data_IF_375266366329
#
_entry.id   IF_375266366329
#
_cell.length_a   1.000
_cell.length_b   1.000
_cell.length_c   1.000
_cell.angle_alpha   90.00
_cell.angle_beta   90.00
_cell.angle_gamma   90.00
#
_symmetry.space_group_name_H-M   'P 1'
#
loop_
_entity.id
_entity.type
_entity.pdbx_description
1 polymer ?
#
# COMPACT_ATOMS: atom_id res chain seq x y z
N UNK A 1 22.30 6.36 25.25
CA UNK A 1 21.71 5.13 24.78
C UNK A 1 21.02 6.28 24.21
N UNK A 2 21.05 5.51 22.72
CA UNK A 2 20.37 6.26 21.58
C UNK A 2 18.64 6.02 21.86
N UNK A 3 18.13 7.44 22.01
CA UNK A 3 16.54 6.99 21.57
C UNK A 3 16.79 6.98 20.16
N UNK A 4 15.87 6.37 19.36
CA UNK A 4 15.91 5.78 18.02
C UNK A 4 14.58 7.35 17.97
N UNK A 5 14.96 7.51 16.86
CA UNK A 5 13.82 8.94 16.02
C UNK A 5 12.80 8.30 15.74
N UNK A 6 11.62 7.79 16.10
CA UNK A 6 10.73 7.95 16.04
C UNK A 6 10.26 8.87 15.03
N UNK A 7 10.67 8.71 13.77
CA UNK A 7 9.75 9.48 12.34
C UNK A 7 8.70 8.86 12.45
N UNK A 8 7.52 9.75 13.06
CA UNK A 8 5.96 8.68 12.88
C UNK A 8 5.11 9.41 11.45
N UNK A 9 6.11 8.52 10.27
CA UNK A 9 5.50 8.22 8.93
C UNK A 9 4.39 7.73 9.56
N UNK A 10 3.52 8.29 9.99
CA UNK A 10 1.67 7.93 10.31
C UNK A 10 1.12 7.13 9.15
N UNK A 11 0.96 6.21 9.61
CA UNK A 11 -0.12 5.05 8.37
C UNK A 11 -1.36 6.32 8.25
N UNK A 12 -1.98 7.44 8.65
CA UNK A 12 -2.99 7.95 8.62
C UNK A 12 -2.43 9.08 7.48
N UNK A 13 -1.35 9.61 7.36
CA UNK A 13 -0.55 10.26 6.22
C UNK A 13 -0.97 9.65 4.89
N UNK A 14 -0.61 8.12 4.56
CA UNK A 14 -0.57 7.19 3.78
C UNK A 14 -1.97 6.92 3.29
N UNK A 15 -2.86 6.84 4.60
CA UNK A 15 -4.09 6.76 3.86
C UNK A 15 -4.63 8.50 3.48
N UNK A 16 -4.57 8.91 4.11
CA UNK A 16 -5.11 10.41 3.63
C UNK A 16 -4.12 10.96 1.95
N UNK A 17 -3.22 9.98 1.80
CA UNK A 17 -2.62 10.55 0.45
C UNK A 17 -3.65 8.78 -0.52
N UNK A 18 -3.77 7.69 0.20
CA UNK A 18 -4.84 7.29 -0.74
C UNK A 18 -5.74 7.74 -1.07
N UNK A 19 -6.63 7.96 0.15
CA UNK A 19 -7.62 8.46 -0.20
C UNK A 19 -8.25 9.56 -1.47
N UNK A 20 -6.57 10.85 -1.48
CA UNK A 20 -6.76 11.90 -2.37
C UNK A 20 -6.63 11.38 -3.38
N UNK A 21 -5.82 10.53 -4.02
CA UNK A 21 -5.78 9.21 -4.76
C UNK A 21 -6.77 8.64 -5.70
N UNK A 22 -7.61 7.77 -4.64
CA UNK A 22 -8.75 7.27 -5.05
C UNK A 22 -10.38 8.03 -5.15
N UNK A 23 -10.34 9.10 -4.61
CA UNK A 23 -10.70 10.21 -5.09
C UNK A 23 -10.71 10.90 -6.29
N UNK A 24 -9.83 11.24 -6.43
CA UNK A 24 -9.32 11.76 -7.64
C UNK A 24 -7.91 11.43 -8.50
N UNK A 25 -7.96 10.70 -9.19
CA UNK A 25 -6.63 9.76 -9.36
C UNK A 25 -6.71 10.36 -10.95
N UNK A 26 -4.78 10.66 -11.11
CA UNK A 26 -4.65 11.46 -11.66
C UNK A 26 -4.59 11.05 -13.25
N UNK A 27 -4.94 11.46 -14.21
CA UNK A 27 -5.72 11.30 -15.50
C UNK A 27 -4.61 10.51 -16.15
N UNK A 28 -3.06 10.35 -15.62
CA UNK A 28 -2.05 9.67 -16.10
C UNK A 28 -1.43 9.29 -15.02
N UNK A 29 -1.83 7.77 -14.41
CA UNK A 29 -0.71 6.93 -13.07
C UNK A 29 -0.16 7.00 -13.87
N UNK A 30 1.32 7.26 -12.98
CA UNK A 30 2.98 6.67 -13.43
C UNK A 30 3.79 6.22 -11.78
N UNK A 31 4.49 5.84 -12.23
CA UNK A 31 4.76 4.99 -10.58
C UNK A 31 4.95 5.84 -9.30
N UNK A 32 5.31 7.36 -9.77
CA UNK A 32 5.23 8.24 -8.41
C UNK A 32 3.98 8.48 -8.25
N UNK A 33 2.73 8.39 -9.01
CA UNK A 33 1.83 8.68 -9.00
C UNK A 33 1.01 7.81 -7.59
N UNK A 34 1.46 6.82 -7.96
CA UNK A 34 0.92 5.51 -6.90
C UNK A 34 1.14 5.55 -5.24
N UNK A 35 0.40 5.91 -4.33
CA UNK A 35 0.79 6.25 -3.09
C UNK A 35 1.39 4.49 -2.09
N UNK A 36 2.46 4.46 -2.64
CA UNK A 36 3.11 3.25 -2.31
C UNK A 36 2.98 3.46 -0.26
N UNK A 37 2.74 2.13 0.10
CA UNK A 37 3.30 2.06 1.75
C UNK A 37 4.91 1.99 1.91
N UNK A 38 5.68 2.59 1.20
CA UNK A 38 6.78 2.93 1.61
C UNK A 38 7.30 4.17 2.47
N UNK A 39 8.21 3.81 3.13
CA UNK A 39 8.46 4.98 4.13
C UNK A 39 9.74 5.49 4.19
N UNK A 40 10.71 4.46 4.15
CA UNK A 40 12.15 4.25 4.02
C UNK A 40 12.71 3.21 3.50
N UNK A 41 12.14 2.29 3.05
CA UNK A 41 12.52 1.03 2.31
C UNK A 41 11.02 0.63 1.94
N UNK A 42 10.88 -0.49 0.76
CA UNK A 42 9.79 -1.00 0.52
C UNK A 42 8.95 -1.69 1.41
N UNK A 43 8.01 -1.48 1.45
CA UNK A 43 6.92 -2.22 2.63
C UNK A 43 7.02 -1.73 4.23
N UNK A 44 7.90 -1.23 4.26
CA UNK A 44 8.41 -1.30 5.54
C UNK A 44 7.26 -0.50 6.85
N UNK A 45 6.79 0.73 6.52
CA UNK A 45 4.85 1.13 7.04
C UNK A 45 4.02 -0.17 6.89
N UNK A 46 4.13 -1.08 5.31
CA UNK A 46 2.73 -2.46 5.48
C UNK A 46 3.45 -2.97 6.66
N UNK A 47 4.54 -3.61 6.62
CA UNK A 47 4.46 -4.73 7.62
C UNK A 47 4.86 -4.61 8.86
N UNK A 48 5.64 -2.93 9.46
CA UNK A 48 4.99 -2.40 10.93
C UNK A 48 3.97 -2.81 11.05
N UNK A 49 2.47 -1.92 10.28
CA UNK A 49 1.25 -1.42 10.42
C UNK A 49 0.80 -3.36 11.13
N UNK A 50 0.92 -4.23 9.82
CA UNK A 50 0.91 -5.45 9.82
C UNK A 50 0.96 -6.26 11.12
N UNK A 51 2.38 -6.24 11.63
CA UNK A 51 2.80 -6.70 12.81
C UNK A 51 2.18 -6.34 14.33
N UNK A 52 1.85 -4.86 13.99
CA UNK A 52 1.21 -4.39 15.31
C UNK A 52 -0.27 -4.58 15.30
N UNK A 53 -0.86 -5.16 13.93
CA UNK A 53 -2.25 -5.50 13.90
C UNK A 53 -2.20 -7.27 14.57
N UNK A 54 -0.95 -7.73 14.25
CA UNK A 54 -0.91 -9.45 14.93
C UNK A 54 -1.08 -9.24 16.13
N UNK A 55 0.03 -8.59 16.87
CA UNK A 55 -0.18 -8.54 18.46
C UNK A 55 -1.51 -8.10 19.09
N UNK A 56 -2.33 -7.25 18.17
CA UNK A 56 -3.57 -6.30 19.12
C UNK A 56 -4.72 -7.32 18.84
N UNK A 57 -4.70 -8.58 18.08
CA UNK A 57 -5.57 -9.62 17.98
C UNK A 57 -6.18 -9.95 16.74
N UNK A 58 -6.79 -11.78 16.30
CA UNK A 58 -7.03 -12.15 15.38
C UNK A 58 -8.25 -10.85 14.84
N UNK A 59 -9.12 -10.28 15.30
CA UNK A 59 -9.72 -10.07 14.29
C UNK A 59 -10.11 -8.82 13.86
N UNK A 60 -8.81 -7.60 14.66
CA UNK A 60 -8.76 -6.31 13.87
C UNK A 60 -7.38 -6.67 12.46
N UNK A 61 -6.44 -7.79 13.29
CA UNK A 61 -5.66 -8.16 12.16
C UNK A 61 -6.15 -8.71 10.76
N UNK A 62 -7.59 -9.76 11.14
CA UNK A 62 -8.00 -10.05 9.84
C UNK A 62 -8.51 -9.18 8.90
N UNK A 63 -9.54 -8.56 9.32
CA UNK A 63 -10.12 -6.97 8.84
C UNK A 63 -9.05 -6.02 8.40
N UNK A 64 -7.92 -5.73 9.05
CA UNK A 64 -6.78 -4.98 8.51
C UNK A 64 -6.26 -5.94 7.05
N UNK A 65 -5.85 -7.27 6.90
CA UNK A 65 -5.43 -7.95 6.12
C UNK A 65 -6.21 -8.09 5.10
N UNK A 66 -7.66 -7.78 5.23
CA UNK A 66 -8.76 -8.18 4.07
C UNK A 66 -9.18 -6.91 3.01
N UNK A 67 -8.91 -5.32 4.45
CA UNK A 67 -8.64 -4.23 3.76
C UNK A 67 -7.64 -4.41 2.55
N UNK A 68 -6.34 -4.54 2.87
CA UNK A 68 -5.15 -4.46 2.29
C UNK A 68 -5.44 -4.86 1.10
N UNK A 69 -5.73 -6.95 0.75
CA UNK A 69 -5.59 -7.49 0.32
C UNK A 69 -6.81 -7.28 -0.86
N UNK A 70 -8.12 -6.53 -0.75
CA UNK A 70 -8.75 -5.92 -1.49
C UNK A 70 -8.18 -5.01 -2.03
N UNK A 71 -7.55 -3.59 -1.65
CA UNK A 71 -6.93 -2.71 -1.87
C UNK A 71 -5.54 -2.90 -2.97
N UNK A 72 -4.84 -3.55 -2.51
CA UNK A 72 -3.73 -3.97 -3.61
C UNK A 72 -4.15 -5.26 -4.44
N UNK A 73 -5.22 -5.52 -4.25
CA UNK A 73 -5.40 -7.06 -5.54
C UNK A 73 -4.65 -6.70 -7.20
N UNK A 74 -4.26 -7.21 -8.13
CA UNK A 74 -3.55 -6.85 -8.79
C UNK A 74 -5.05 -6.32 -10.00
N UNK A 75 -5.85 -7.66 -9.95
CA UNK A 75 -7.41 -7.57 -10.84
C UNK A 75 -7.98 -6.29 -10.84
N UNK A 76 -8.10 -5.84 -9.16
CA UNK A 76 -9.34 -4.49 -8.64
C UNK A 76 -8.49 -3.47 -9.15
N UNK A 77 -7.35 -3.61 -9.25
CA UNK A 77 -6.51 -2.61 -9.46
C UNK A 77 -6.03 -1.84 -10.80
N UNK A 78 -5.97 -2.76 -11.19
CA UNK A 78 -6.02 -3.01 -12.87
C UNK A 78 -7.80 -2.80 -13.63
N UNK A 79 -8.66 -2.96 -12.94
CA UNK A 79 -9.80 -2.73 -13.12
C UNK A 79 -9.90 -1.43 -13.22
N UNK A 80 -9.76 -0.65 -11.93
CA UNK A 80 -9.60 1.03 -11.62
C UNK A 80 -9.22 1.40 -12.26
N UNK A 81 -7.87 1.43 -12.70
CA UNK A 81 -6.97 2.47 -12.90
C UNK A 81 -6.04 1.76 -14.24
N UNK A 82 -6.35 0.34 -14.75
CA UNK A 82 -5.54 0.27 -15.86
C UNK A 82 -5.51 0.72 -16.93
N UNK A 83 -6.54 1.62 -16.76
CA UNK A 83 -6.82 2.20 -18.55
C UNK A 83 -5.68 3.79 -18.53
N UNK A 84 -5.73 4.00 -17.09
CA UNK A 84 -4.72 5.52 -16.95
C UNK A 84 -3.37 4.90 -16.68
N UNK A 85 -3.02 4.12 -16.65
CA UNK A 85 -1.71 3.55 -16.28
C UNK A 85 -0.60 4.05 -17.34
N UNK A 86 0.67 4.54 -17.24
CA UNK A 86 1.43 5.17 -18.12
C UNK A 86 2.08 3.62 -18.80
N UNK A 87 1.53 3.35 -19.90
CA UNK A 87 2.64 1.96 -20.83
C UNK A 87 4.05 1.60 -20.24
N UNK A 88 4.62 2.69 -19.95
CA UNK A 88 5.88 2.83 -19.86
C UNK A 88 6.00 2.41 -17.77
N UNK A 89 5.53 2.45 -17.76
CA UNK A 89 5.18 2.09 -15.80
C UNK A 89 4.11 1.14 -15.39
N UNK A 90 3.38 0.36 -16.61
CA UNK A 90 1.96 -0.14 -16.18
C UNK A 90 2.56 -1.55 -15.73
N UNK A 91 3.89 -2.60 -16.89
CA UNK A 91 4.25 -3.57 -15.95
C UNK A 91 4.65 -3.14 -14.77
N UNK A 92 5.61 -2.05 -14.57
CA UNK A 92 6.58 -2.01 -13.03
C UNK A 92 5.69 -1.76 -11.47
N UNK A 93 4.62 -1.01 -12.57
CA UNK A 93 3.15 -0.78 -11.19
C UNK A 93 2.71 -2.44 -10.87
N UNK A 94 2.43 -2.99 -12.07
CA UNK A 94 1.82 -4.44 -11.99
C UNK A 94 2.07 -5.52 -10.88
N UNK A 95 3.69 -5.64 -11.02
CA UNK A 95 4.62 -6.26 -10.55
C UNK A 95 4.42 -5.76 -9.17
N UNK A 96 4.80 -4.06 -8.64
CA UNK A 96 4.94 -3.80 -7.54
C UNK A 96 3.73 -4.14 -6.82
N UNK A 97 2.73 -3.84 -7.29
CA UNK A 97 1.37 -4.52 -6.43
C UNK A 97 1.11 -5.76 -6.18
N UNK A 98 1.60 -7.14 -7.53
CA UNK A 98 1.38 -8.14 -6.92
C UNK A 98 2.57 -8.55 -6.09
N UNK A 99 3.60 -7.86 -5.80
CA UNK A 99 4.62 -8.26 -4.65
C UNK A 99 4.37 -7.79 -3.24
N UNK A 100 3.54 -6.76 -3.10
CA UNK A 100 2.20 -6.00 -2.11
C UNK A 100 1.03 -7.27 -1.90
N UNK A 101 0.91 -7.60 -2.64
CA UNK A 101 -0.31 -8.57 -2.36
C UNK A 101 0.29 -10.05 -1.63
N UNK A 102 1.11 -10.54 -2.73
CA UNK A 102 1.67 -11.71 -1.73
C UNK A 102 2.24 -11.35 -0.66
N UNK A 103 3.09 -10.02 0.05
CA UNK A 103 3.73 -9.97 1.31
C UNK A 103 2.24 -9.86 1.91
N UNK A 104 1.14 -9.36 1.70
CA UNK A 104 -0.36 -9.14 2.65
C UNK A 104 -0.27 -10.66 2.88
N UNK A 105 -0.63 -11.65 1.86
CA UNK A 105 -1.02 -12.19 2.10
C UNK A 105 -0.38 -14.10 2.82
N UNK A 106 1.10 -13.69 2.74
CA UNK A 106 2.27 -14.06 3.23
C UNK A 106 2.33 -13.88 4.61
N UNK A 107 2.64 -12.64 5.30
CA UNK A 107 2.42 -12.25 6.89
C UNK A 107 1.18 -12.61 7.39
#
# INVERSE_FOLDING_TARGET
>A
HILRNHTPTSWTFYENKWEAFSQCPPARITYASVPWPDVLEPNDLLASKLSSSEAAGGEEHRQFKRMLQLRWHPDKFQQMYGERLADEDRERIMHRITTLFQLVNRS
#
